data_IF_654163792030
#
_entry.id   IF_654163792030
#
_cell.length_a   1.000
_cell.length_b   1.000
_cell.length_c   1.000
_cell.angle_alpha   90.00
_cell.angle_beta   90.00
_cell.angle_gamma   90.00
#
_symmetry.space_group_name_H-M   'P 1'
#
loop_
_entity.id
_entity.type
_entity.pdbx_description
1 polymer ?
#
# COMPACT_ATOMS: atom_id res chain seq x y z
N UNK A 1 10.96 -9.50 10.95
CA UNK A 1 9.59 -8.91 10.71
C UNK A 1 9.34 -8.02 12.15
N UNK A 2 9.93 -8.62 13.50
CA UNK A 2 9.81 -7.58 14.71
C UNK A 2 10.49 -6.15 13.76
N UNK A 3 11.02 -6.01 13.30
CA UNK A 3 12.10 -4.92 13.03
C UNK A 3 11.10 -3.43 12.15
N UNK A 4 10.40 -3.83 11.06
CA UNK A 4 9.43 -3.23 10.76
C UNK A 4 8.35 -2.76 11.32
N UNK A 5 7.85 -4.03 11.81
CA UNK A 5 6.65 -3.67 12.90
C UNK A 5 7.28 -2.66 14.09
N UNK A 6 8.61 -2.80 14.85
CA UNK A 6 8.79 -1.65 15.43
C UNK A 6 9.25 -0.46 15.06
N UNK A 7 9.43 0.00 14.03
CA UNK A 7 9.42 1.29 12.94
C UNK A 7 8.33 1.58 13.23
N UNK A 8 7.29 0.74 12.69
CA UNK A 8 5.80 1.39 12.17
C UNK A 8 5.44 2.34 13.42
N UNK A 9 5.42 0.86 14.87
CA UNK A 9 4.99 1.25 16.61
C UNK A 9 5.57 2.72 16.93
N UNK A 10 6.67 3.08 16.43
CA UNK A 10 7.82 4.67 16.62
C UNK A 10 7.02 5.85 15.68
N UNK A 11 6.09 5.26 14.95
CA UNK A 11 5.56 6.57 13.94
C UNK A 11 4.03 7.45 14.99
N UNK A 12 4.50 8.27 15.02
CA UNK A 12 3.22 9.39 15.56
C UNK A 12 2.14 9.35 14.39
N UNK A 13 0.79 8.78 14.85
CA UNK A 13 -0.25 8.77 14.89
C UNK A 13 -1.48 9.51 15.16
N UNK A 14 -1.46 10.01 16.18
CA UNK A 14 -2.32 11.10 16.78
C UNK A 14 -2.53 12.17 15.88
N UNK A 15 -1.41 12.92 15.27
CA UNK A 15 -1.44 14.00 14.66
C UNK A 15 -0.45 13.99 13.35
N UNK A 16 -1.21 14.91 12.31
CA UNK A 16 -0.63 15.16 11.13
C UNK A 16 0.16 16.29 11.13
N UNK A 17 1.29 16.56 10.58
CA UNK A 17 2.01 15.00 9.61
C UNK A 17 2.26 14.27 10.16
N UNK A 18 1.92 12.62 9.52
CA UNK A 18 2.09 11.60 9.61
C UNK A 18 3.59 11.08 9.27
N UNK A 19 4.65 11.60 9.88
CA UNK A 19 5.75 11.32 9.12
C UNK A 19 6.92 10.31 10.08
N UNK A 20 7.42 8.83 10.01
CA UNK A 20 8.03 8.64 11.41
C UNK A 20 9.38 9.70 11.60
N UNK A 21 9.61 9.35 12.87
CA UNK A 21 10.80 10.10 13.15
C UNK A 21 12.21 10.13 12.73
N UNK A 22 12.37 8.61 12.01
CA UNK A 22 13.49 8.34 11.08
C UNK A 22 13.42 8.41 10.11
N UNK A 23 12.15 9.52 9.76
CA UNK A 23 12.10 9.78 7.85
C UNK A 23 12.40 11.25 7.50
N UNK A 24 13.80 11.46 7.38
CA UNK A 24 13.92 12.85 7.09
C UNK A 24 13.39 13.58 5.72
N UNK A 25 12.25 14.05 5.71
CA UNK A 25 11.81 14.03 4.65
C UNK A 25 11.82 15.60 3.94
N UNK A 26 12.90 16.53 3.42
CA UNK A 26 12.88 17.61 2.72
C UNK A 26 11.40 18.14 2.43
N UNK A 27 11.36 19.18 3.13
CA UNK A 27 9.99 20.28 2.14
C UNK A 27 9.74 20.19 0.83
N UNK A 28 10.75 20.42 -0.12
CA UNK A 28 11.14 19.69 -1.74
C UNK A 28 10.21 18.99 -1.84
N UNK A 29 9.52 17.80 -1.44
CA UNK A 29 9.57 16.72 -1.64
C UNK A 29 8.14 16.50 -0.68
N UNK A 30 7.18 17.32 -0.20
CA UNK A 30 5.82 17.25 0.80
C UNK A 30 4.97 18.18 -0.10
N UNK A 31 4.04 18.02 -0.12
CA UNK A 31 3.29 18.89 -0.96
C UNK A 31 2.90 19.59 0.09
N UNK A 32 3.22 20.74 0.07
CA UNK A 32 2.29 21.88 1.53
C UNK A 32 0.81 22.17 1.29
N UNK A 33 0.51 22.32 2.49
CA UNK A 33 -1.07 23.02 2.83
C UNK A 33 -2.11 22.17 2.26
N UNK A 34 -2.38 20.79 2.16
CA UNK A 34 -3.22 20.19 1.52
C UNK A 34 -3.28 19.14 2.72
N UNK A 35 -4.23 19.58 3.80
CA UNK A 35 -4.63 18.79 5.18
C UNK A 35 -6.39 18.48 4.94
N UNK A 36 -6.62 18.53 4.08
CA UNK A 36 -8.36 18.66 3.80
C UNK A 36 -8.57 17.87 2.41
N UNK A 37 -9.94 17.17 2.96
CA UNK A 37 -10.59 16.60 1.21
C UNK A 37 -11.11 17.95 0.04
N UNK A 38 -11.41 18.74 0.91
CA UNK A 38 -11.55 20.38 0.14
C UNK A 38 -10.49 21.09 -0.42
N UNK A 39 -9.12 21.10 0.89
CA UNK A 39 -8.21 21.67 0.23
C UNK A 39 -7.45 20.70 -0.52
N UNK A 40 -7.83 19.58 -1.39
CA UNK A 40 -6.82 18.67 -2.00
C UNK A 40 -7.93 19.02 -3.20
N UNK A 41 -9.13 19.00 -3.33
CA UNK A 41 -10.24 19.53 -4.80
C UNK A 41 -9.63 20.60 -5.22
N UNK A 42 -10.16 21.54 -4.10
CA UNK A 42 -9.32 23.12 -4.80
C UNK A 42 -8.07 22.87 -5.40
N UNK A 43 -7.08 22.21 -4.79
CA UNK A 43 -6.06 22.05 -5.13
C UNK A 43 -5.43 21.32 -6.46
N UNK A 44 -6.26 20.47 -6.61
CA UNK A 44 -6.53 19.43 -7.86
C UNK A 44 -7.28 20.04 -9.26
N UNK A 45 -8.34 20.64 -9.11
CA UNK A 45 -8.71 21.68 -9.74
C UNK A 45 -8.36 22.44 -10.22
N UNK A 46 -7.40 23.50 -9.64
CA UNK A 46 -6.53 24.59 -9.90
C UNK A 46 -5.13 23.62 -10.55
N UNK A 47 -4.87 22.61 -10.44
CA UNK A 47 -3.56 22.33 -10.83
C UNK A 47 -2.43 22.48 -9.83
N UNK A 48 -2.75 22.82 -8.67
CA UNK A 48 -1.67 22.89 -7.92
C UNK A 48 -0.74 21.71 -7.20
N UNK A 49 -1.38 20.83 -7.89
CA UNK A 49 -0.43 19.45 -7.31
C UNK A 49 0.40 18.58 -7.42
N UNK A 50 1.15 18.44 -6.70
CA UNK A 50 2.85 17.47 -7.87
C UNK A 50 2.46 16.65 -7.84
N UNK A 51 2.66 15.87 -8.61
CA UNK A 51 2.41 14.40 -9.10
C UNK A 51 3.31 13.75 -8.09
N UNK A 52 4.60 14.54 -7.85
CA UNK A 52 5.41 13.39 -7.13
C UNK A 52 5.98 14.07 -5.54
N UNK A 53 5.24 14.81 -5.18
CA UNK A 53 5.36 15.51 -3.51
C UNK A 53 4.55 14.25 -2.84
N UNK A 54 5.28 14.23 -1.52
CA UNK A 54 4.56 13.21 -0.59
C UNK A 54 3.28 13.95 -0.19
N UNK A 55 1.77 13.42 0.43
CA UNK A 55 0.47 13.54 1.32
C UNK A 55 0.72 13.37 2.08
N UNK A 56 1.64 13.59 3.30
CA UNK A 56 1.79 13.46 4.74
C UNK A 56 0.94 14.04 5.74
N UNK A 57 -0.33 14.46 5.08
CA UNK A 57 -1.86 14.26 6.19
C UNK A 57 -2.72 13.31 6.26
N UNK A 58 -2.38 12.51 5.10
CA UNK A 58 -3.00 11.02 5.14
C UNK A 58 -2.18 10.12 6.15
N UNK A 59 -2.87 9.07 6.69
CA UNK A 59 -2.42 7.94 7.60
C UNK A 59 -0.93 7.09 7.02
N UNK A 60 0.33 6.83 7.50
CA UNK A 60 1.07 5.83 6.47
C UNK A 60 0.39 4.58 5.94
N UNK A 61 0.48 4.43 5.02
CA UNK A 61 0.12 2.71 4.56
C UNK A 61 1.89 1.90 4.25
N UNK A 62 2.26 1.28 5.73
CA UNK A 62 3.78 1.26 5.47
C UNK A 62 3.88 -0.65 4.64
N UNK A 63 1.91 -1.31 4.99
CA UNK A 63 1.77 -2.61 4.79
C UNK A 63 0.32 -2.40 4.89
N UNK A 64 0.18 -3.89 4.60
CA UNK A 64 -1.63 -4.35 4.70
C UNK A 64 -1.21 -5.34 4.79
N UNK A 65 -2.68 -6.36 5.67
CA UNK A 65 -2.08 -7.66 5.44
C UNK A 65 -1.33 -7.88 6.74
N UNK A 66 -1.66 -9.44 6.82
CA UNK A 66 -0.77 -10.24 7.85
C UNK A 66 0.30 -10.27 7.98
N UNK A 67 1.29 -9.62 8.38
CA UNK A 67 2.82 -9.94 8.48
C UNK A 67 3.62 -10.69 8.56
N UNK A 68 2.94 -11.34 9.93
CA UNK A 68 3.67 -12.38 10.38
C UNK A 68 3.61 -13.55 10.14
N UNK A 69 1.85 -13.97 9.36
CA UNK A 69 1.28 -15.13 9.02
C UNK A 69 1.02 -15.07 7.67
N UNK A 70 0.85 -13.96 6.79
CA UNK A 70 0.51 -14.10 5.41
C UNK A 70 1.55 -15.18 4.02
N UNK A 71 1.08 -16.12 3.32
CA UNK A 71 1.26 -17.31 2.44
C UNK A 71 2.25 -16.39 1.62
N UNK A 72 1.98 -15.09 1.32
CA UNK A 72 2.18 -14.49 -0.06
C UNK A 72 2.48 -13.46 0.50
N UNK A 73 3.69 -12.16 0.05
CA UNK A 73 4.31 -11.26 0.69
C UNK A 73 4.62 -10.28 -0.63
N UNK A 74 3.58 -9.30 -1.39
CA UNK A 74 3.80 -8.41 -2.16
C UNK A 74 5.11 -6.88 -1.60
N UNK A 75 5.90 -6.98 -2.43
CA UNK A 75 6.85 -5.65 -2.39
C UNK A 75 6.19 -5.02 -2.99
N UNK A 76 6.11 -3.40 -3.03
CA UNK A 76 5.55 -2.22 -3.50
C UNK A 76 6.26 -0.80 -3.44
N UNK A 77 6.39 0.34 -4.00
CA UNK A 77 6.80 1.09 -3.51
C UNK A 77 6.27 1.97 -2.92
N UNK A 78 5.41 2.93 -3.05
CA UNK A 78 4.34 3.49 -2.26
C UNK A 78 3.03 3.56 -2.28
N UNK A 79 2.04 3.81 -1.62
CA UNK A 79 0.84 3.89 -1.93
C UNK A 79 0.45 5.10 -2.95
N UNK A 80 -0.39 4.69 -4.05
CA UNK A 80 -0.57 5.42 -4.80
C UNK A 80 -1.85 6.68 -4.18
N UNK A 81 -1.87 7.84 -5.25
CA UNK A 81 -3.27 8.71 -4.51
C UNK A 81 -4.41 9.13 -5.33
N UNK A 82 -5.21 9.36 -4.53
CA UNK A 82 -6.59 9.89 -5.10
C UNK A 82 -7.16 10.92 -4.09
N UNK A 83 -8.49 11.17 -4.86
CA UNK A 83 -9.18 12.21 -4.02
C UNK A 83 -9.96 11.14 -3.01
N UNK A 84 -10.25 10.29 -3.37
CA UNK A 84 -10.83 9.04 -2.62
C UNK A 84 -10.16 8.65 -1.13
N UNK A 85 -8.55 8.82 -1.21
CA UNK A 85 -7.97 8.71 -0.15
C UNK A 85 -8.20 9.78 0.88
N UNK A 86 -8.17 11.05 1.15
CA UNK A 86 -8.67 12.08 1.56
C UNK A 86 -10.51 12.39 2.27
N UNK A 87 -10.85 11.58 1.21
CA UNK A 87 -12.34 11.77 1.83
C UNK A 87 -12.82 10.09 1.78
N UNK A 88 -12.39 9.23 2.05
CA UNK A 88 -12.54 8.13 3.10
C UNK A 88 -11.78 8.20 4.53
N UNK A 89 -10.48 9.14 4.51
CA UNK A 89 -10.11 8.75 5.97
C UNK A 89 -10.71 10.21 6.68
N UNK A 90 -11.23 11.11 6.05
CA UNK A 90 -11.83 12.14 6.90
C UNK A 90 -13.51 11.89 7.06
N UNK A 91 -14.10 11.41 6.24
CA UNK A 91 -15.18 11.38 6.33
C UNK A 91 -15.65 10.02 7.18
N UNK A 92 -14.42 8.78 6.85
CA UNK A 92 -15.63 7.58 7.81
C UNK A 92 -14.53 7.45 9.03
N UNK A 93 -14.96 7.42 9.96
CA UNK A 93 -14.17 7.17 11.39
C UNK A 93 -13.99 5.54 11.28
N UNK A 94 -14.78 4.94 10.75
CA UNK A 94 -14.42 3.28 10.74
C UNK A 94 -13.69 2.99 10.00
N UNK A 95 -13.72 3.32 8.64
CA UNK A 95 -12.22 3.04 8.03
C UNK A 95 -11.05 3.77 8.46
N UNK A 96 -11.03 4.86 8.67
CA UNK A 96 -9.53 5.32 9.57
C UNK A 96 -9.09 4.30 10.44
N UNK A 97 -10.22 4.37 11.64
CA UNK A 97 -10.01 3.11 12.82
C UNK A 97 -9.46 1.66 12.46
N UNK A 98 -9.89 1.44 10.89
CA UNK A 98 -9.11 -0.25 10.75
C UNK A 98 -7.93 -0.06 10.03
N UNK A 99 -7.74 1.40 9.14
CA UNK A 99 -6.53 1.42 9.07
C UNK A 99 -5.58 1.49 9.96
N UNK A 100 -5.78 2.49 11.15
CA UNK A 100 -4.93 2.13 12.07
C UNK A 100 -4.63 1.09 13.05
N UNK A 101 -5.61 0.49 12.85
CA UNK A 101 -5.40 -1.35 13.71
C UNK A 101 -4.80 -2.24 12.67
N UNK A 102 -5.18 -2.02 11.12
CA UNK A 102 -4.00 -2.55 10.28
C UNK A 102 -2.24 -1.77 10.56
N UNK A 103 -2.33 -0.39 10.65
CA UNK A 103 -0.80 0.07 11.05
C UNK A 103 0.02 -0.93 12.16
N UNK A 104 -0.98 -1.32 13.12
CA UNK A 104 -0.63 -1.31 14.47
C UNK A 104 -0.42 -2.92 14.50
N UNK A 105 -0.81 -4.11 13.86
CA UNK A 105 -0.96 -5.14 13.46
C UNK A 105 -1.88 -6.18 14.38
N UNK A 106 -3.17 -4.80 14.83
CA UNK A 106 -3.58 -5.42 15.52
C UNK A 106 -5.05 -5.95 14.83
N UNK A 107 -5.09 -5.50 13.30
CA UNK A 107 -6.35 -6.34 12.66
C UNK A 107 -4.93 -6.92 11.26
N UNK A 108 -5.18 -8.29 10.79
CA UNK A 108 -4.41 -8.49 10.58
C UNK A 108 -5.15 -9.35 8.91
N UNK A 109 -6.03 -8.71 8.55
CA UNK A 109 -7.11 -8.97 7.33
C UNK A 109 -6.12 -7.94 6.53
N UNK A 110 -5.61 -7.85 5.02
CA UNK A 110 -6.02 -7.25 4.21
C UNK A 110 -7.20 -6.21 4.02
N UNK A 111 -7.14 -4.65 4.28
CA UNK A 111 -8.12 -3.97 4.55
C UNK A 111 -8.28 -3.79 3.16
N UNK A 112 -7.77 -3.48 2.26
CA UNK A 112 -8.33 -3.45 0.57
C UNK A 112 -8.86 -4.72 -0.13
N UNK A 113 -9.28 -5.70 0.51
CA UNK A 113 -9.77 -6.86 -0.32
C UNK A 113 -11.48 -6.58 0.65
N UNK A 114 -11.51 -6.14 1.92
CA UNK A 114 -12.76 -6.40 2.70
C UNK A 114 -13.68 -5.52 1.55
N UNK A 115 -14.45 -6.00 1.06
CA UNK A 115 -15.69 -5.97 0.54
C UNK A 115 -16.60 -4.68 1.23
N UNK A 116 -16.89 -4.67 2.05
CA UNK A 116 -16.99 -3.11 2.99
C UNK A 116 -16.33 -1.64 2.54
N UNK A 117 -15.07 -2.20 1.46
CA UNK A 117 -14.64 -0.67 0.95
C UNK A 117 -14.35 -1.11 -0.36
N UNK A 118 -15.36 -1.52 -0.63
CA UNK A 118 -14.89 -2.11 -1.99
C UNK A 118 -15.30 -0.72 -2.89
N UNK A 119 -15.94 0.57 -2.29
CA UNK A 119 -15.47 1.78 -3.21
C UNK A 119 -14.66 2.80 -3.36
N UNK A 120 -13.56 2.46 -2.53
CA UNK A 120 -12.42 2.68 -2.58
C UNK A 120 -11.74 2.45 -3.38
N UNK A 121 -10.66 3.31 -3.43
CA UNK A 121 -9.27 3.54 -4.66
C UNK A 121 -8.53 2.32 -4.56
N UNK A 122 -8.12 2.27 -3.22
CA UNK A 122 -7.34 1.06 -2.32
C UNK A 122 -7.93 -0.14 -2.85
N UNK A 123 -9.07 -0.20 -2.98
CA UNK A 123 -10.41 -1.76 -3.00
C UNK A 123 -10.13 -2.10 -4.42
N UNK A 124 -10.12 -1.52 -5.18
CA UNK A 124 -10.85 -0.94 -6.47
C UNK A 124 -8.99 -1.56 -6.92
N UNK A 125 -7.70 -0.95 -7.02
CA UNK A 125 -6.78 -0.94 -7.32
C UNK A 125 -6.23 -2.66 -6.82
N UNK A 126 -6.37 -2.80 -5.60
CA UNK A 126 -6.13 -4.32 -4.89
C UNK A 126 -6.87 -5.62 -5.57
N UNK A 127 -8.22 -5.56 -5.90
CA UNK A 127 -9.03 -5.95 -6.37
C UNK A 127 -9.02 -6.39 -7.93
N UNK A 128 -8.70 -5.50 -8.68
CA UNK A 128 -8.00 -5.08 -10.09
C UNK A 128 -6.84 -5.88 -10.34
N UNK A 129 -5.77 -5.97 -8.87
CA UNK A 129 -4.63 -6.39 -9.49
C UNK A 129 -4.42 -7.95 -9.18
N UNK A 130 -5.36 -8.87 -8.18
CA UNK A 130 -5.33 -9.99 -7.85
C UNK A 130 -6.91 -10.28 -8.32
N UNK A 131 -7.24 -9.65 -9.76
CA UNK A 131 -8.43 -10.53 -10.06
C UNK A 131 -8.75 -11.64 -10.88
N UNK A 132 -7.59 -11.79 -11.26
CA UNK A 132 -7.55 -13.30 -12.27
C UNK A 132 -7.43 -14.47 -10.97
N UNK A 133 -6.70 -14.21 -9.58
CA UNK A 133 -6.33 -15.20 -9.35
C UNK A 133 -7.53 -15.11 -8.03
N UNK A 134 -7.80 -14.08 -7.84
CA UNK A 134 -9.33 -14.28 -7.25
C UNK A 134 -10.55 -15.30 -7.83
N UNK A 135 -10.69 -14.85 -9.06
CA UNK A 135 -11.01 -15.83 -10.09
C UNK A 135 -11.00 -16.95 -10.54
N UNK A 136 -10.15 -17.24 -10.37
CA UNK A 136 -9.30 -19.05 -10.13
C UNK A 136 -9.70 -19.75 -8.43
N UNK A 137 -9.87 -18.93 -8.05
CA UNK A 137 -9.94 -19.23 -6.53
C UNK A 137 -11.29 -19.62 -6.17
N UNK A 138 -12.33 -18.39 -6.27
CA UNK A 138 -13.67 -18.26 -6.77
C UNK A 138 -14.33 -20.06 -7.54
N UNK A 139 -13.72 -20.19 -8.62
CA UNK A 139 -14.19 -21.39 -9.69
C UNK A 139 -13.50 -22.91 -8.85
N UNK A 140 -12.56 -22.37 -8.28
CA UNK A 140 -12.11 -23.97 -7.78
C UNK A 140 -12.27 -24.24 -6.06
N UNK A 141 -12.87 -23.31 -5.39
CA UNK A 141 -12.66 -23.60 -4.20
C UNK A 141 -13.98 -22.89 -3.65
N UNK A 142 -14.90 -22.07 -4.27
CA UNK A 142 -15.63 -21.04 -3.43
C UNK A 142 -17.01 -21.33 -4.29
N UNK A 143 -16.99 -22.38 -5.53
CA UNK A 143 -17.97 -22.55 -6.28
C UNK A 143 -18.72 -21.15 -6.84
N UNK A 144 -17.51 -20.69 -7.28
CA UNK A 144 -18.08 -18.72 -8.37
C UNK A 144 -18.05 -18.04 -7.43
N UNK A 145 -18.32 -18.28 -5.96
CA UNK A 145 -18.41 -16.81 -5.44
C UNK A 145 -16.88 -15.79 -5.09
N UNK A 146 -17.04 -15.25 -5.78
CA UNK A 146 -15.98 -14.23 -5.50
C UNK A 146 -15.54 -13.60 -4.06
N UNK A 147 -16.54 -12.65 -3.68
CA UNK A 147 -16.60 -12.37 -2.22
C UNK A 147 -15.79 -13.20 -1.26
N UNK A 148 -15.85 -14.27 -1.46
CA UNK A 148 -15.15 -15.27 -0.55
C UNK A 148 -13.57 -15.42 -0.94
N UNK A 149 -13.60 -15.33 -2.44
CA UNK A 149 -11.85 -15.66 -2.74
C UNK A 149 -11.14 -14.51 -2.64
N UNK A 150 -11.74 -13.02 -1.91
CA UNK A 150 -11.47 -12.03 -2.02
C UNK A 150 -10.99 -12.17 0.00
N UNK A 151 -11.95 -12.64 0.40
CA UNK A 151 -11.82 -13.41 1.86
C UNK A 151 -10.85 -14.55 2.25
N UNK A 152 -10.34 -14.77 1.02
CA UNK A 152 -9.68 -16.03 1.56
C UNK A 152 -8.05 -15.17 0.91
N UNK A 153 -7.82 -14.50 -0.04
CA UNK A 153 -6.83 -13.66 -0.72
C UNK A 153 -6.48 -12.82 0.99
N UNK A 154 -7.67 -12.21 1.46
CA UNK A 154 -6.61 -10.99 2.07
C UNK A 154 -6.34 -11.76 3.78
N UNK A 155 -6.70 -12.99 3.52
CA UNK A 155 -6.17 -13.39 5.00
C UNK A 155 -4.42 -14.37 4.82
N UNK A 156 -4.08 -14.27 3.77
CA UNK A 156 -2.97 -15.29 2.73
C UNK A 156 -2.05 -14.27 2.41
N UNK A 157 -2.27 -13.02 2.02
CA UNK A 157 -1.91 -11.73 1.16
C UNK A 157 -1.47 -10.83 2.60
N UNK A 158 -0.39 -10.68 2.55
CA UNK A 158 0.26 -8.94 3.01
C UNK A 158 1.07 -8.64 1.71
N UNK A 159 1.01 -6.80 1.96
CA UNK A 159 1.59 -6.14 0.82
C UNK A 159 2.71 -5.54 2.11
N UNK A 160 4.11 -4.76 1.73
CA UNK A 160 4.59 -3.63 2.16
C UNK A 160 4.94 -3.14 0.78
N UNK A 161 5.04 -1.24 1.19
CA UNK A 161 4.82 -0.34 0.76
C UNK A 161 6.58 -0.04 1.58
N UNK A 162 7.63 0.51 0.78
CA UNK A 162 8.81 1.05 0.36
C UNK A 162 9.15 2.10 1.09
N UNK A 163 8.25 2.94 0.60
CA UNK A 163 7.97 4.16 0.96
C UNK A 163 6.25 4.49 1.40
N UNK A 164 5.92 4.47 2.81
CA UNK A 164 4.75 4.41 3.55
C UNK A 164 4.07 5.55 3.01
N UNK A 165 4.05 6.66 2.08
CA UNK A 165 3.53 7.86 1.99
C UNK A 165 2.87 8.24 0.56
N UNK A 166 1.73 8.35 0.47
CA UNK A 166 1.47 8.28 -0.71
C UNK A 166 1.44 9.88 -1.36
N UNK A 167 1.65 9.22 -3.11
CA UNK A 167 1.95 10.50 -3.83
C UNK A 167 1.29 10.04 -5.20
N UNK A 168 1.27 10.52 -6.48
CA UNK A 168 0.32 10.27 -7.33
C UNK A 168 1.29 9.06 -8.75
N UNK A 169 2.50 10.25 -8.29
CA UNK A 169 3.74 9.15 -8.88
C UNK A 169 5.00 8.96 -8.17
N UNK A 170 5.38 7.86 -7.77
CA UNK A 170 6.50 7.72 -7.21
C UNK A 170 8.08 8.82 -8.07
N UNK A 171 8.54 9.66 -7.36
CA UNK A 171 9.72 11.04 -7.80
C UNK A 171 10.72 10.58 -7.17
N UNK A 172 11.10 9.47 -6.27
CA UNK A 172 12.47 10.15 -5.42
C UNK A 172 13.05 8.70 -5.55
N UNK A 173 14.56 8.45 -5.62
CA UNK A 173 15.30 6.93 -5.16
C UNK A 173 16.70 7.26 -4.00
N UNK A 174 15.51 8.35 -2.82
CA UNK A 174 15.88 8.30 -1.74
C UNK A 174 15.61 7.03 -0.92
N UNK A 175 16.70 6.79 -0.22
CA UNK A 175 16.55 5.82 0.85
C UNK A 175 16.27 6.55 1.97
N UNK A 176 15.15 6.12 1.82
CA UNK A 176 14.29 6.91 3.33
C UNK A 176 14.40 5.56 4.38
N UNK A 177 14.49 5.58 5.77
CA UNK A 177 14.30 4.72 6.99
C UNK A 177 13.27 3.41 6.77
N UNK A 178 12.23 3.79 6.24
CA UNK A 178 11.44 2.68 6.00
C UNK A 178 11.63 1.75 4.96
N UNK A 179 12.23 2.10 3.64
CA UNK A 179 12.74 1.46 2.54
C UNK A 179 13.94 0.55 3.57
N UNK A 180 14.78 0.73 3.87
CA UNK A 180 16.18 0.34 4.53
C UNK A 180 15.05 -0.71 5.56
N UNK A 181 13.85 -0.55 6.50
CA UNK A 181 13.55 -1.46 7.35
C UNK A 181 12.80 -2.28 6.50
N UNK A 182 12.63 -2.37 5.43
CA UNK A 182 11.40 -3.49 4.03
C UNK A 182 12.52 -4.75 4.60
N UNK A 183 12.05 -5.84 4.55
CA UNK A 183 13.19 -7.05 4.80
C UNK A 183 13.70 -6.95 3.66
N UNK A 184 14.95 -7.18 3.52
CA UNK A 184 15.60 -7.98 2.00
C UNK A 184 15.69 -9.33 2.22
N UNK A 185 16.04 -9.50 0.67
CA UNK A 185 14.64 -10.99 -0.11
C UNK A 185 16.14 -11.93 0.56
N UNK A 186 16.61 -12.06 1.06
CA UNK A 186 18.23 -12.44 2.09
C UNK A 186 17.75 -13.06 3.53
N UNK A 187 16.55 -12.16 3.43
CA UNK A 187 16.53 -12.29 5.53
C UNK A 187 15.01 -13.14 6.05
N UNK A 188 14.23 -13.62 4.87
CA UNK A 188 13.11 -14.72 5.55
C UNK A 188 13.91 -16.02 5.45
N UNK A 189 13.83 -16.39 6.19
CA UNK A 189 14.03 -18.16 7.18
C UNK A 189 12.66 -19.02 5.75
N UNK A 190 13.27 -19.53 5.01
CA UNK A 190 12.35 -20.62 3.79
C UNK A 190 12.03 -20.15 3.28
N UNK A 191 12.39 -19.18 2.24
CA UNK A 191 12.16 -18.53 1.26
C UNK A 191 13.32 -18.99 0.11
N UNK A 192 13.59 -19.59 -1.23
CA UNK A 192 14.19 -19.79 -1.91
C UNK A 192 13.24 -19.36 -3.26
N UNK A 193 13.90 -18.04 -3.71
CA UNK A 193 13.21 -17.82 -5.32
C UNK A 193 13.37 -19.07 -6.19
N UNK A 194 12.74 -19.69 -6.64
CA UNK A 194 12.97 -20.68 -7.86
C UNK A 194 11.67 -20.12 -8.33
N UNK A 195 11.45 -19.09 -9.13
CA UNK A 195 10.62 -18.55 -9.97
C UNK A 195 10.43 -17.09 -10.33
N UNK A 196 11.64 -16.38 -10.41
CA UNK A 196 11.63 -14.96 -10.70
C UNK A 196 12.38 -15.60 -12.17
N UNK A 197 11.52 -15.61 -13.17
CA UNK A 197 11.48 -16.07 -14.54
C UNK A 197 12.35 -14.17 -14.55
N UNK A 198 12.66 -14.18 -14.96
CA UNK A 198 13.77 -13.00 -16.00
C UNK A 198 12.32 -12.18 -16.95
N UNK A 199 12.68 -11.60 -17.44
CA UNK A 199 12.14 -10.77 -18.64
C UNK A 199 13.28 -11.28 -19.69
N UNK A 200 11.91 -12.39 -20.46
CA UNK A 200 12.85 -12.10 -21.94
C UNK A 200 13.10 -11.16 -22.70
N UNK A 201 14.51 -10.71 -22.71
CA UNK A 201 15.05 -9.88 -24.02
C UNK A 201 14.39 -10.28 -24.97
N UNK A 202 13.51 -9.59 -25.99
CA UNK A 202 13.38 -9.89 -27.48
C UNK A 202 15.04 -10.17 -27.79
N UNK A 203 14.36 -11.06 -28.85
CA UNK A 203 15.67 -11.20 -29.50
C UNK A 203 15.02 -10.61 -30.76
N UNK A 204 15.65 -9.48 -31.51
CA UNK A 204 15.57 -9.49 -33.14
C UNK A 204 15.96 -10.23 -34.06
N UNK A 205 14.68 -11.16 -34.43
CA UNK A 205 15.39 -11.85 -35.57
C UNK A 205 15.04 -10.85 -36.76
N UNK A 206 15.78 -10.30 -37.57
CA UNK A 206 16.00 -9.75 -38.77
C UNK A 206 15.87 -11.65 -39.82
N UNK A 207 14.83 -11.32 -40.30
CA UNK A 207 14.42 -12.34 -41.36
C UNK A 207 13.54 -11.72 -42.73
N UNK A 208 14.02 -11.09 -43.82
CA UNK A 208 14.95 -11.40 -44.71
C UNK A 208 15.08 -9.96 -45.57
#
# INVERSE_FOLDING_TARGET
>A
MCELRNFCDEAALDRAPYVHPRDAIPAKYTQPGISSYSEFLKAFEGGFLSETALHLNLLPQAYHGDLENAEILLLLINPGLSACDYHIEQHYPAFRDQLMASIRQERRNHLFLDPKWAWSSGFVWWANKLRDVARVIASERFNGHYGRALADLSRRVAALELVPYHSFRFGSSKKFASACEAPQSSDWPGWSCRGAVAPHAKAHQTRR
#
